data_IF_463270230404
#
_entry.id   IF_463270230404
#
_cell.length_a   1.000
_cell.length_b   1.000
_cell.length_c   1.000
_cell.angle_alpha   90.00
_cell.angle_beta   90.00
_cell.angle_gamma   90.00
#
_symmetry.space_group_name_H-M   'P 1'
#
loop_
_entity.id
_entity.type
_entity.pdbx_description
1 polymer ?
#
# COMPACT_ATOMS: atom_id res chain seq x y z
N UNK A 1 0.24 -34.19 -3.81
CA UNK A 1 -0.22 -33.72 -2.10
C UNK A 1 1.02 -34.04 -0.83
N UNK A 2 1.93 -32.99 -0.31
CA UNK A 2 2.56 -33.30 0.34
C UNK A 2 1.48 -33.48 2.07
N UNK A 3 1.47 -34.65 2.21
CA UNK A 3 0.90 -34.47 3.61
C UNK A 3 2.08 -34.25 4.61
N UNK A 4 2.22 -33.30 5.31
CA UNK A 4 2.90 -32.87 6.18
C UNK A 4 1.94 -33.58 7.58
N UNK A 5 2.57 -34.48 8.21
CA UNK A 5 1.78 -35.45 9.03
C UNK A 5 2.25 -34.71 10.44
N UNK A 6 2.93 -33.76 10.68
CA UNK A 6 3.48 -33.00 12.24
C UNK A 6 4.60 -31.88 11.71
N UNK A 7 4.98 -31.07 12.27
CA UNK A 7 5.70 -30.22 12.64
C UNK A 7 6.32 -30.36 13.95
N UNK A 8 6.52 -31.76 13.95
CA UNK A 8 7.09 -31.55 15.79
C UNK A 8 8.56 -31.49 16.22
N UNK A 9 9.29 -29.89 15.58
CA UNK A 9 10.62 -29.77 16.11
C UNK A 9 10.24 -28.66 17.18
N UNK A 10 9.77 -29.46 18.56
CA UNK A 10 9.74 -28.95 19.72
C UNK A 10 10.68 -27.91 20.13
N UNK A 11 10.32 -27.01 20.54
CA UNK A 11 11.61 -25.95 20.93
C UNK A 11 12.55 -26.26 21.75
N UNK A 12 13.83 -26.16 21.56
CA UNK A 12 14.84 -26.63 22.03
C UNK A 12 14.79 -25.94 23.39
N UNK A 13 15.58 -26.39 24.54
CA UNK A 13 14.89 -25.98 26.36
C UNK A 13 15.27 -24.90 26.79
N UNK A 14 16.12 -24.12 25.82
CA UNK A 14 16.54 -23.04 26.17
C UNK A 14 15.69 -21.83 25.57
N UNK A 15 14.43 -21.30 24.72
CA UNK A 15 13.88 -20.74 24.48
C UNK A 15 13.25 -19.21 25.32
N UNK A 16 14.09 -18.01 25.02
CA UNK A 16 13.78 -17.17 25.45
C UNK A 16 12.73 -16.15 24.85
N UNK A 17 11.00 -16.59 25.82
CA UNK A 17 10.06 -15.55 24.91
C UNK A 17 10.01 -14.65 25.18
N UNK A 18 9.88 -13.47 23.77
CA UNK A 18 10.01 -11.76 24.02
C UNK A 18 8.53 -11.61 23.24
N UNK A 19 8.09 -10.50 24.28
CA UNK A 19 6.72 -9.96 23.95
C UNK A 19 7.12 -8.29 23.51
N UNK A 20 6.76 -8.24 22.12
CA UNK A 20 6.66 -7.37 21.42
C UNK A 20 5.30 -5.87 22.20
N UNK A 21 5.83 -5.14 22.08
CA UNK A 21 5.24 -3.77 22.20
C UNK A 21 4.40 -3.14 20.74
N UNK A 22 2.94 -2.52 20.86
CA UNK A 22 3.23 -1.95 19.73
C UNK A 22 3.77 -1.34 18.70
N UNK A 23 4.23 -1.39 17.42
CA UNK A 23 5.28 -0.36 17.27
C UNK A 23 6.70 -0.87 17.38
N UNK A 24 6.91 -2.10 18.00
CA UNK A 24 8.48 -2.37 17.95
C UNK A 24 8.73 -3.03 17.63
N UNK A 25 10.14 -2.91 17.11
CA UNK A 25 11.02 -4.28 16.25
C UNK A 25 11.99 -4.41 17.10
N UNK A 26 13.13 -5.16 16.19
CA UNK A 26 14.21 -5.70 17.06
C UNK A 26 15.01 -6.74 15.23
N UNK A 27 15.67 -6.51 15.49
CA UNK A 27 17.36 -7.67 14.55
C UNK A 27 18.11 -8.57 15.22
N UNK A 28 18.41 -9.60 14.51
CA UNK A 28 18.99 -10.23 15.34
C UNK A 28 20.59 -10.32 14.58
N UNK A 29 21.66 -11.16 15.22
CA UNK A 29 22.83 -10.41 14.73
C UNK A 29 22.74 -11.10 13.09
N UNK A 30 22.11 -11.92 12.87
CA UNK A 30 22.49 -12.40 11.38
C UNK A 30 21.32 -11.36 10.39
N UNK A 31 21.36 -10.24 11.01
CA UNK A 31 20.45 -9.12 9.83
C UNK A 31 18.54 -9.65 9.66
N UNK A 32 18.35 -10.46 10.49
CA UNK A 32 16.99 -11.05 10.31
C UNK A 32 16.10 -10.43 11.14
N UNK A 33 15.05 -9.38 10.77
CA UNK A 33 14.53 -8.37 11.32
C UNK A 33 12.79 -8.61 11.44
N UNK A 34 12.13 -8.51 12.62
CA UNK A 34 10.90 -9.22 13.64
C UNK A 34 10.43 -6.81 13.91
N UNK A 35 9.29 -7.14 13.30
CA UNK A 35 8.13 -5.62 13.25
C UNK A 35 7.18 -6.07 13.88
N UNK A 36 6.65 -5.57 15.35
CA UNK A 36 5.19 -5.76 15.78
C UNK A 36 4.36 -4.81 14.79
N UNK A 37 3.58 -4.97 14.03
CA UNK A 37 2.63 -3.89 13.29
C UNK A 37 1.51 -3.53 14.07
N UNK A 38 0.83 -4.35 14.92
CA UNK A 38 -0.27 -3.53 15.81
C UNK A 38 -1.56 -4.93 15.30
N UNK A 39 -1.24 -5.86 13.97
CA UNK A 39 -2.47 -6.45 12.94
C UNK A 39 -1.98 -7.33 12.39
N UNK A 40 -2.62 -8.10 11.55
CA UNK A 40 -2.42 -8.64 10.77
C UNK A 40 -2.06 -7.92 9.20
N UNK A 41 -1.29 -8.27 8.46
CA UNK A 41 -1.02 -7.04 7.80
C UNK A 41 -1.50 -8.01 6.30
N UNK A 42 -2.20 -6.89 5.83
CA UNK A 42 -3.03 -6.92 4.43
C UNK A 42 -1.97 -6.66 3.53
N UNK A 43 -1.19 -5.22 3.25
CA UNK A 43 -0.54 -5.37 2.14
C UNK A 43 0.76 -4.56 2.86
N UNK A 44 1.52 -4.50 1.71
CA UNK A 44 3.33 -4.20 2.21
C UNK A 44 3.46 -3.44 0.56
N UNK A 45 4.50 -2.96 0.32
CA UNK A 45 5.11 -2.22 -0.51
C UNK A 45 6.50 -1.43 -0.06
N UNK A 46 7.91 -1.50 -0.75
CA UNK A 46 8.86 -1.23 -0.40
C UNK A 46 9.15 0.02 -1.66
N UNK A 47 9.08 1.39 -0.47
CA UNK A 47 9.53 2.89 -1.05
C UNK A 47 10.21 2.81 -2.33
N UNK A 48 10.29 3.31 -3.40
CA UNK A 48 11.09 3.33 -4.76
C UNK A 48 12.23 4.20 -3.66
N UNK A 49 13.68 3.55 -3.74
CA UNK A 49 14.85 4.47 -4.07
C UNK A 49 15.34 4.27 -5.17
N UNK A 50 15.72 5.45 -5.96
CA UNK A 50 17.19 5.84 -6.79
C UNK A 50 17.84 4.78 -6.47
N UNK A 51 18.50 4.06 -7.89
CA UNK A 51 19.45 3.48 -7.70
C UNK A 51 21.21 4.45 -7.27
N UNK A 52 20.78 5.37 -7.66
CA UNK A 52 22.09 6.35 -7.62
C UNK A 52 22.18 7.16 -6.12
N UNK A 53 20.86 6.60 -5.69
CA UNK A 53 21.18 7.05 -4.39
C UNK A 53 20.98 5.81 -2.96
N UNK A 54 22.48 5.17 -3.00
CA UNK A 54 22.66 3.96 -1.99
C UNK A 54 22.85 4.06 -0.72
N UNK A 55 22.96 5.73 -0.80
CA UNK A 55 23.09 6.20 1.39
C UNK A 55 22.00 6.14 1.47
N UNK A 56 20.65 6.13 0.88
CA UNK A 56 19.54 6.37 1.26
C UNK A 56 18.67 5.72 2.17
N UNK A 57 17.80 5.92 3.57
CA UNK A 57 17.31 5.04 3.94
C UNK A 57 15.87 4.27 2.98
N UNK A 58 15.89 3.31 3.30
CA UNK A 58 14.59 1.76 2.61
C UNK A 58 13.55 2.57 3.37
N UNK A 59 12.32 2.47 3.02
CA UNK A 59 10.99 2.75 3.69
C UNK A 59 9.94 1.67 3.23
N UNK A 60 9.25 1.13 3.84
CA UNK A 60 8.58 -0.25 3.64
C UNK A 60 7.32 0.55 4.58
N UNK A 61 5.81 0.80 3.38
CA UNK A 61 4.50 0.91 3.86
C UNK A 61 4.20 -0.43 4.13
N UNK A 62 3.22 -0.48 5.16
CA UNK A 62 3.00 -1.36 5.93
C UNK A 62 0.94 -0.91 5.98
N UNK A 63 -0.13 -1.64 5.52
CA UNK A 63 -0.78 -1.90 6.35
C UNK A 63 -1.37 -3.29 7.10
N UNK A 64 -2.42 -2.77 8.10
CA UNK A 64 -2.88 -3.59 9.20
C UNK A 64 -4.41 -3.65 9.21
N UNK A 65 -5.32 -4.80 9.19
CA UNK A 65 -6.33 -4.30 9.72
C UNK A 65 -6.09 -4.37 11.66
N UNK A 66 -7.08 -3.41 12.02
CA UNK A 66 -7.10 -3.15 13.51
C UNK A 66 -7.15 -4.57 13.98
N UNK A 67 -8.35 -4.85 13.38
CA UNK A 67 -9.43 -6.35 14.34
C UNK A 67 -9.23 -7.48 13.43
N UNK A 68 -8.29 -8.28 14.02
CA UNK A 68 -7.72 -9.50 13.26
C UNK A 68 -9.04 -10.67 13.30
N UNK A 69 -10.12 -10.60 13.88
CA UNK A 69 -11.51 -11.48 13.78
C UNK A 69 -12.53 -10.92 12.98
N UNK A 70 -12.08 -9.81 12.29
CA UNK A 70 -13.05 -8.93 11.44
C UNK A 70 -13.13 -9.77 10.18
N UNK A 71 -14.08 -10.07 9.61
CA UNK A 71 -14.20 -10.88 8.49
C UNK A 71 -14.99 -10.35 7.16
N UNK A 72 -14.41 -10.08 6.31
CA UNK A 72 -14.70 -8.86 4.84
C UNK A 72 -15.07 -9.58 3.87
N UNK A 73 -16.08 -9.72 3.17
CA UNK A 73 -17.25 -10.08 2.64
C UNK A 73 -16.80 -9.63 0.71
N UNK A 74 -16.16 -9.98 0.04
CA UNK A 74 -15.70 -9.12 -1.09
C UNK A 74 -16.40 -8.59 -1.95
N UNK A 75 -17.84 -9.18 -1.69
CA UNK A 75 -18.94 -8.68 -2.65
C UNK A 75 -19.48 -7.39 -1.57
N UNK A 76 -18.92 -6.46 -0.24
CA UNK A 76 -19.82 -5.84 0.38
C UNK A 76 -18.44 -4.46 0.44
N UNK A 77 -18.86 -3.30 0.72
CA UNK A 77 -17.55 -2.37 1.22
C UNK A 77 -17.46 -1.80 2.39
N UNK A 78 -16.36 -1.42 2.73
CA UNK A 78 -15.82 -1.28 4.10
C UNK A 78 -15.58 -0.11 4.29
N UNK A 79 -15.58 0.81 4.93
CA UNK A 79 -15.57 1.83 4.98
C UNK A 79 -13.89 2.40 6.57
N UNK A 80 -13.85 0.88 7.44
CA UNK A 80 -13.18 1.12 8.43
C UNK A 80 -11.93 2.07 8.76
N UNK A 81 -11.77 2.55 9.67
CA UNK A 81 -10.63 3.26 10.04
C UNK A 81 -9.30 2.23 9.81
N UNK A 82 -8.39 2.82 9.37
CA UNK A 82 -7.23 2.15 9.07
C UNK A 82 -5.43 2.95 9.36
N UNK A 83 -4.62 2.84 9.41
CA UNK A 83 -2.94 3.30 8.85
C UNK A 83 -2.05 2.63 7.91
N UNK A 84 -1.91 3.36 6.92
CA UNK A 84 -0.72 2.88 6.47
C UNK A 84 0.71 3.12 7.12
N UNK A 85 1.62 2.20 7.79
CA UNK A 85 2.72 2.50 8.47
C UNK A 85 3.78 2.43 7.64
N UNK A 86 4.43 3.72 7.90
CA UNK A 86 5.98 3.79 7.04
C UNK A 86 7.34 3.54 7.79
N UNK A 87 7.48 2.26 7.75
CA UNK A 87 8.76 1.66 8.73
C UNK A 87 9.93 2.38 7.98
N UNK A 88 11.00 2.64 8.73
CA UNK A 88 12.37 2.96 8.07
C UNK A 88 13.04 1.64 8.39
N UNK A 89 14.05 1.33 7.41
CA UNK A 89 15.39 0.07 7.40
C UNK A 89 16.32 0.66 7.50
N UNK A 90 16.62 1.75 7.45
CA UNK A 90 17.82 2.40 7.01
C UNK A 90 18.43 2.19 5.81
N UNK A 91 19.58 2.58 5.18
CA UNK A 91 20.42 1.82 4.25
C UNK A 91 20.81 0.42 4.22
N UNK A 92 20.19 -0.86 3.72
CA UNK A 92 19.91 -1.56 3.06
C UNK A 92 21.02 -1.85 1.69
N UNK A 93 21.93 -3.12 2.11
CA UNK A 93 22.88 -3.41 1.01
C UNK A 93 22.95 -4.30 1.00
N UNK A 94 23.09 -5.31 -0.43
CA UNK A 94 22.65 -6.45 -0.20
C UNK A 94 24.16 -7.53 0.32
N UNK A 95 25.68 -6.74 0.19
CA UNK A 95 26.76 -6.85 0.81
C UNK A 95 26.77 -7.10 2.71
N UNK A 96 25.78 -6.17 3.00
CA UNK A 96 26.13 -6.02 4.47
C UNK A 96 24.84 -6.61 5.68
N UNK A 97 25.22 -7.01 6.67
CA UNK A 97 24.15 -7.65 7.03
C UNK A 97 23.27 -5.98 8.01
N UNK A 98 22.73 -5.65 7.90
CA UNK A 98 21.57 -4.34 8.45
C UNK A 98 22.18 -4.68 10.19
N UNK A 99 22.71 -3.64 10.52
CA UNK A 99 22.73 -3.48 12.39
C UNK A 99 21.48 -2.79 13.23
N UNK A 100 21.16 -1.66 12.04
CA UNK A 100 20.02 -0.70 12.92
C UNK A 100 18.39 -1.78 12.74
N UNK A 101 17.95 -1.49 13.55
CA UNK A 101 16.87 -2.42 13.71
C UNK A 101 15.36 -1.13 13.00
N UNK A 102 14.97 -1.44 12.68
CA UNK A 102 13.29 -0.72 11.53
C UNK A 102 12.78 0.09 12.52
N UNK A 103 12.56 1.43 12.58
CA UNK A 103 11.89 2.46 13.18
C UNK A 103 10.38 2.77 11.82
N UNK A 104 9.65 3.01 12.90
CA UNK A 104 7.94 2.90 12.63
C UNK A 104 8.24 4.94 12.12
N UNK A 105 8.42 5.68 11.58
CA UNK A 105 8.52 6.98 10.90
C UNK A 105 7.61 7.85 11.06
N UNK A 106 6.46 7.03 10.22
CA UNK A 106 4.98 7.57 10.42
C UNK A 106 4.16 6.78 10.06
N UNK A 107 2.77 7.51 10.03
CA UNK A 107 1.55 6.97 9.25
C UNK A 107 0.45 7.56 9.13
N UNK A 108 -0.25 6.97 7.46
CA UNK A 108 -0.83 7.80 6.90
C UNK A 108 -2.66 7.40 7.48
N UNK A 109 -3.27 8.02 7.95
CA UNK A 109 -4.72 7.59 8.77
C UNK A 109 -5.77 7.69 7.30
N UNK A 110 -6.44 6.14 7.35
CA UNK A 110 -7.59 6.71 6.05
C UNK A 110 -8.68 5.77 6.60
N UNK A 111 -10.04 6.12 5.84
CA UNK A 111 -11.40 5.46 5.71
C UNK A 111 -12.07 5.14 5.12
N UNK A 112 -10.86 3.93 4.40
CA UNK A 112 -11.25 3.52 2.96
C UNK A 112 -11.44 1.66 3.31
N UNK A 113 -11.68 1.58 4.47
CA UNK A 113 -11.49 0.41 5.25
C UNK A 113 -10.22 -0.60 4.93
N UNK A 114 -10.12 -2.09 4.90
CA UNK A 114 -9.08 -2.82 4.12
C UNK A 114 -7.94 -2.57 3.08
N UNK A 115 -7.07 -2.28 3.26
CA UNK A 115 -5.85 -2.21 1.99
C UNK A 115 -5.57 -3.18 1.51
N UNK A 116 -6.17 -4.42 0.23
CA UNK A 116 -5.76 -5.23 0.08
C UNK A 116 -4.30 -5.07 -0.66
N UNK A 117 -4.30 -4.04 -1.35
CA UNK A 117 -3.09 -3.51 -2.33
C UNK A 117 -2.25 -2.68 -2.20
N UNK A 118 -0.71 -2.49 -2.18
CA UNK A 118 -0.18 -1.65 -2.54
C UNK A 118 0.74 -1.23 -3.26
N UNK A 119 0.84 -0.46 -4.51
CA UNK A 119 1.87 -0.34 -5.46
C UNK A 119 2.44 1.30 -5.11
N UNK A 120 3.82 1.16 -5.00
CA UNK A 120 4.20 2.02 -5.44
C UNK A 120 4.30 3.04 -7.20
N UNK A 121 4.50 3.86 -7.70
CA UNK A 121 4.49 4.19 -9.26
C UNK A 121 6.20 4.07 -9.06
N UNK A 122 6.37 3.69 -10.08
CA UNK A 122 7.84 2.65 -10.34
C UNK A 122 9.02 3.95 -10.85
N UNK A 123 8.55 5.23 -11.34
CA UNK A 123 9.44 6.29 -11.30
C UNK A 123 9.76 6.97 -9.92
N UNK A 124 9.20 6.61 -9.33
CA UNK A 124 8.89 6.90 -7.43
C UNK A 124 8.27 8.47 -7.63
N UNK A 125 8.32 8.96 -8.68
CA UNK A 125 8.02 10.81 -8.14
C UNK A 125 8.91 11.15 -6.83
N UNK A 126 10.27 10.45 -6.62
CA UNK A 126 11.21 11.09 -5.74
C UNK A 126 11.73 12.13 -5.69
N UNK A 127 11.63 12.92 -4.91
CA UNK A 127 12.49 14.09 -4.57
C UNK A 127 13.62 13.95 -4.08
N UNK A 128 15.12 14.12 -5.01
CA UNK A 128 16.46 13.87 -4.70
C UNK A 128 16.94 15.18 -3.74
N UNK A 129 16.43 16.46 -4.28
CA UNK A 129 16.29 17.15 -3.06
C UNK A 129 15.62 17.51 -2.01
N UNK A 130 16.09 18.13 -0.84
CA UNK A 130 15.27 18.52 0.54
C UNK A 130 14.83 19.72 0.01
N UNK A 131 13.96 20.37 -0.34
CA UNK A 131 13.08 21.22 -0.46
C UNK A 131 12.13 21.74 0.90
N UNK A 132 12.56 22.76 2.05
CA UNK A 132 11.84 23.30 2.96
C UNK A 132 11.98 22.09 3.80
N UNK A 133 12.53 21.06 3.79
CA UNK A 133 12.73 20.04 5.00
C UNK A 133 11.83 19.13 4.50
N UNK A 134 11.15 19.24 3.10
CA UNK A 134 9.83 17.97 2.57
C UNK A 134 10.56 17.24 1.90
N UNK A 135 10.94 15.90 1.61
CA UNK A 135 11.35 14.96 1.02
C UNK A 135 10.25 14.19 0.46
N UNK A 136 9.90 14.34 -0.90
CA UNK A 136 8.65 12.82 -1.79
C UNK A 136 8.90 11.43 -1.84
N UNK A 137 8.65 10.69 -1.25
CA UNK A 137 9.14 9.35 -1.19
C UNK A 137 8.65 8.84 -2.58
N UNK A 138 7.44 9.56 -2.59
CA UNK A 138 6.83 8.74 -4.00
C UNK A 138 5.18 9.00 -4.39
N UNK A 139 4.59 8.53 -5.12
CA UNK A 139 3.27 7.97 -5.67
C UNK A 139 2.61 7.16 -4.64
N UNK A 140 1.90 6.66 -3.69
CA UNK A 140 1.55 5.21 -3.67
C UNK A 140 0.02 5.40 -3.52
N UNK A 141 -0.12 4.32 -4.75
CA UNK A 141 -1.65 4.21 -4.96
C UNK A 141 -1.83 2.78 -3.80
N UNK A 142 -3.22 2.66 -2.66
CA UNK A 142 -3.92 1.82 -2.17
C UNK A 142 -5.36 1.31 -3.06
N UNK A 143 -5.21 0.15 -3.19
CA UNK A 143 -6.59 -0.62 -3.16
C UNK A 143 -7.45 -0.93 -2.44
N UNK A 144 -8.55 -0.50 -2.09
CA UNK A 144 -9.31 -0.38 -0.80
C UNK A 144 -10.69 -1.12 -0.54
N UNK A 145 -11.14 -2.14 0.39
CA UNK A 145 -12.42 -2.45 0.57
C UNK A 145 -13.83 -1.45 0.14
N UNK A 146 -13.02 -0.36 -0.40
CA UNK A 146 -14.49 0.54 0.00
C UNK A 146 -14.84 0.58 -1.65
N UNK A 147 -14.41 -0.41 -2.64
CA UNK A 147 -14.40 -0.64 -4.22
C UNK A 147 -13.65 1.04 -4.78
N UNK A 148 -12.60 2.05 -4.27
CA UNK A 148 -12.24 2.80 -4.74
C UNK A 148 -10.25 2.41 -4.92
N UNK A 149 -9.61 3.15 -5.25
CA UNK A 149 -8.04 3.05 -5.19
C UNK A 149 -7.83 4.47 -4.69
N UNK A 150 -7.10 4.55 -3.78
CA UNK A 150 -6.65 5.77 -3.05
C UNK A 150 -4.96 6.31 -3.70
N UNK A 151 -4.70 7.23 -4.59
CA UNK A 151 -2.97 8.00 -5.03
C UNK A 151 -2.64 8.65 -3.89
N UNK A 152 -1.79 8.34 -2.61
CA UNK A 152 -0.73 9.43 -2.01
C UNK A 152 0.23 10.30 -2.49
N UNK A 153 0.59 11.09 -2.96
CA UNK A 153 1.77 12.31 -2.69
C UNK A 153 2.69 11.39 -1.12
N UNK A 154 3.57 10.56 -1.13
CA UNK A 154 3.75 10.91 0.42
C UNK A 154 4.96 11.38 0.34
N UNK A 155 5.16 11.81 1.34
CA UNK A 155 6.46 12.93 1.83
C UNK A 155 6.97 12.54 3.29
N UNK A 156 8.03 12.30 3.60
CA UNK A 156 8.86 12.07 4.72
C UNK A 156 8.61 13.28 5.81
N UNK A 157 7.93 13.36 7.01
CA UNK A 157 8.13 14.59 7.72
C UNK A 157 9.36 14.49 8.14
N UNK A 158 10.41 15.13 8.18
CA UNK A 158 11.80 15.19 8.87
C UNK A 158 11.03 15.35 10.22
N UNK A 159 11.78 15.05 11.27
CA UNK A 159 12.03 15.65 12.51
C UNK A 159 10.80 14.95 13.52
N UNK A 160 9.59 14.14 12.52
CA UNK A 160 8.50 13.56 13.30
C UNK A 160 8.71 12.34 13.54
N UNK A 161 8.64 11.83 13.92
CA UNK A 161 8.97 10.27 14.63
C UNK A 161 7.70 9.49 15.23
N UNK A 162 6.83 8.71 14.42
CA UNK A 162 5.94 8.04 15.13
C UNK A 162 4.36 8.79 15.08
N UNK A 163 4.52 9.93 14.58
CA UNK A 163 3.15 10.77 14.20
C UNK A 163 2.43 9.90 13.16
N UNK A 164 0.73 10.23 13.28
CA UNK A 164 -0.07 9.86 12.08
C UNK A 164 -0.67 11.03 11.90
N UNK A 165 -0.68 11.33 10.58
CA UNK A 165 -1.12 12.13 9.37
C UNK A 165 -2.56 11.67 9.06
N UNK A 166 -3.38 12.83 8.73
CA UNK A 166 -4.77 12.90 8.03
C UNK A 166 -4.25 13.35 6.57
N UNK A 167 -3.76 12.80 5.59
CA UNK A 167 -3.26 12.82 4.20
C UNK A 167 -4.39 12.63 3.37
N UNK A 168 -4.78 14.12 2.78
CA UNK A 168 -5.79 13.79 1.17
C UNK A 168 -5.06 13.12 0.17
N UNK A 169 -5.67 12.37 -0.27
CA UNK A 169 -5.23 11.30 -1.63
C UNK A 169 -5.11 12.71 -2.26
N UNK A 170 -4.22 12.59 -3.33
CA UNK A 170 -3.73 13.05 -4.47
C UNK A 170 -5.26 12.81 -5.81
N UNK A 171 -5.30 11.53 -5.90
CA UNK A 171 -6.00 10.73 -6.96
C UNK A 171 -6.99 9.72 -6.22
N UNK A 172 -8.16 9.71 -6.30
CA UNK A 172 -9.26 9.16 -6.37
C UNK A 172 -9.94 8.39 -7.61
N UNK A 173 -9.18 7.42 -7.75
CA UNK A 173 -10.13 6.25 -9.16
C UNK A 173 -11.36 5.53 -8.77
N UNK A 174 -12.02 5.89 -9.85
CA UNK A 174 -13.50 5.77 -9.57
C UNK A 174 -13.84 4.83 -10.59
N UNK A 175 -14.52 3.80 -11.00
CA UNK A 175 -14.93 2.97 -11.70
C UNK A 175 -16.61 3.19 -12.07
N UNK A 176 -17.29 2.88 -10.93
CA UNK A 176 -18.99 4.34 -11.18
C UNK A 176 -19.36 4.43 -9.95
N UNK A 177 -19.91 5.31 -10.25
CA UNK A 177 -20.87 5.96 -9.35
C UNK A 177 -22.32 5.30 -9.89
N UNK A 178 -23.02 3.91 -9.04
CA UNK A 178 -23.93 3.67 -8.91
C UNK A 178 -24.83 3.38 -10.11
N UNK A 179 -24.78 3.46 -11.24
CA UNK A 179 -25.74 3.12 -12.40
C UNK A 179 -24.72 2.60 -13.72
N UNK A 180 -23.56 2.36 -13.45
CA UNK A 180 -23.25 1.59 -15.02
C UNK A 180 -24.00 -0.16 -15.44
N UNK A 181 -25.32 -0.30 -16.11
CA UNK A 181 -25.53 -1.52 -16.00
C UNK A 181 -25.20 -2.47 -16.54
N UNK A 182 -23.71 -1.99 -17.24
CA UNK A 182 -22.72 -3.42 -17.65
C UNK A 182 -21.91 -3.77 -17.26
N UNK A 183 -21.72 -3.77 -16.12
CA UNK A 183 -20.36 -4.12 -15.13
C UNK A 183 -21.00 -4.99 -13.66
N UNK A 184 -22.16 -5.18 -13.54
CA UNK A 184 -22.67 -6.08 -12.80
C UNK A 184 -22.89 -5.72 -11.25
N UNK A 185 -24.64 -5.97 -10.63
CA UNK A 185 -25.07 -4.98 -10.03
C UNK A 185 -24.09 -5.46 -8.78
N UNK A 186 -23.11 -6.09 -8.59
CA UNK A 186 -22.35 -6.53 -7.16
C UNK A 186 -21.19 -5.71 -6.64
N UNK A 187 -21.03 -4.56 -6.23
CA UNK A 187 -19.72 -3.77 -5.57
C UNK A 187 -18.94 -4.76 -5.60
N UNK A 188 -17.76 -4.36 -6.51
CA UNK A 188 -16.69 -4.87 -6.25
C UNK A 188 -15.64 -4.19 -5.46
N UNK A 189 -14.50 -5.11 -4.55
CA UNK A 189 -13.99 -4.33 -3.82
C UNK A 189 -12.29 -4.24 -5.36
N UNK A 190 -11.90 -3.07 -4.64
CA UNK A 190 -10.49 -3.07 -5.30
C UNK A 190 -9.17 -3.82 -4.73
N UNK A 191 -9.03 -4.94 -5.72
CA UNK A 191 -8.11 -6.33 -4.83
C UNK A 191 -6.36 -6.01 -5.27
N UNK A 192 -5.90 -5.87 -6.82
CA UNK A 192 -5.03 -5.90 -6.91
C UNK A 192 -4.81 -4.16 -7.91
N UNK A 193 -3.63 -4.17 -8.36
CA UNK A 193 -2.41 -2.93 -8.50
C UNK A 193 -2.12 -3.38 -9.32
N UNK A 194 -1.62 -2.81 -10.74
CA UNK A 194 -0.15 -2.87 -11.50
C UNK A 194 -0.22 -1.49 -12.18
N UNK A 195 0.84 -0.77 -11.60
CA UNK A 195 1.45 0.28 -12.36
C UNK A 195 2.21 -0.11 -13.92
N UNK A 196 2.03 0.56 -15.03
CA UNK A 196 2.57 0.59 -15.84
C UNK A 196 4.23 0.76 -16.00
N UNK A 197 5.32 -0.19 -16.40
CA UNK A 197 6.61 0.42 -16.43
C UNK A 197 6.89 0.84 -17.66
N UNK A 198 6.04 1.34 -18.50
CA UNK A 198 6.67 2.24 -19.84
C UNK A 198 6.96 3.19 -19.16
N UNK A 199 7.28 4.38 -20.39
CA UNK A 199 7.79 5.67 -19.85
C UNK A 199 6.95 6.40 -19.74
N UNK A 200 6.69 7.63 -18.56
CA UNK A 200 5.66 8.73 -17.91
C UNK A 200 4.68 7.68 -17.12
N UNK A 201 4.93 6.24 -17.17
CA UNK A 201 4.40 5.43 -15.86
C UNK A 201 2.67 6.40 -15.65
N UNK A 202 2.11 6.04 -16.93
CA UNK A 202 0.71 6.83 -16.74
C UNK A 202 -0.63 5.77 -16.50
N UNK A 203 -0.43 5.14 -16.48
CA UNK A 203 -1.21 4.06 -16.38
C UNK A 203 -1.30 3.00 -14.83
N UNK A 204 -2.53 3.14 -14.82
CA UNK A 204 -2.76 2.34 -13.80
C UNK A 204 -4.36 1.35 -13.97
N UNK A 205 -3.35 -0.11 -13.94
CA UNK A 205 -4.85 -1.24 -14.40
C UNK A 205 -5.22 -1.80 -12.74
N UNK A 206 -6.30 -1.96 -12.71
CA UNK A 206 -7.43 -2.01 -11.16
C UNK A 206 -7.80 -3.67 -11.49
N UNK A 207 -7.59 -4.67 -10.68
CA UNK A 207 -8.61 -5.44 -10.24
C UNK A 207 -9.77 -5.36 -9.36
N UNK A 208 -10.82 -6.31 -9.71
CA UNK A 208 -11.98 -6.08 -8.76
C UNK A 208 -12.58 -7.38 -8.13
N UNK A 209 -12.94 -7.38 -7.14
CA UNK A 209 -13.29 -8.76 -6.56
C UNK A 209 -14.44 -9.32 -7.49
N UNK A 210 -15.20 -8.68 -8.18
CA UNK A 210 -16.59 -8.79 -9.36
C UNK A 210 -15.90 -9.53 -10.44
N UNK A 211 -14.56 -9.38 -10.66
CA UNK A 211 -13.80 -9.87 -11.96
C UNK A 211 -13.35 -8.89 -12.81
N UNK A 212 -14.05 -7.80 -12.74
CA UNK A 212 -13.95 -6.17 -13.30
C UNK A 212 -12.13 -6.06 -13.50
N UNK A 213 -11.88 -5.27 -14.87
CA UNK A 213 -10.40 -4.99 -14.74
C UNK A 213 -10.52 -3.49 -15.64
N UNK A 214 -10.42 -2.11 -14.79
CA UNK A 214 -10.76 -1.00 -15.42
C UNK A 214 -8.61 -0.70 -15.15
N UNK A 215 -8.72 0.40 -16.58
CA UNK A 215 -7.34 0.81 -16.59
C UNK A 215 -7.79 2.48 -16.95
N UNK A 216 -6.76 3.23 -15.99
CA UNK A 216 -6.64 4.93 -15.68
C UNK A 216 -5.50 5.14 -16.64
N UNK A 217 -6.14 6.58 -16.67
CA UNK A 217 -4.63 7.11 -17.38
C UNK A 217 -4.47 8.27 -16.05
N UNK A 218 -3.43 8.39 -15.18
CA UNK A 218 -3.41 9.45 -14.37
C UNK A 218 -3.34 10.96 -14.90
N UNK A 219 -2.27 11.05 -16.22
CA UNK A 219 -2.22 12.13 -16.78
C UNK A 219 -3.00 12.45 -17.33
N UNK A 220 -4.52 12.30 -17.26
CA UNK A 220 -5.63 12.45 -18.77
C UNK A 220 -6.12 13.90 -18.18
N UNK A 221 -5.82 15.05 -19.22
CA UNK A 221 -6.63 15.93 -19.30
C UNK A 221 -8.07 16.29 -19.64
N UNK A 222 -8.69 14.66 -19.77
CA UNK A 222 -9.80 15.04 -20.45
C UNK A 222 -10.98 15.54 -18.89
N UNK A 223 -11.96 16.26 -19.53
CA UNK A 223 -12.66 16.96 -18.15
C UNK A 223 -13.73 16.03 -18.05
N UNK A 224 -13.91 14.59 -19.09
CA UNK A 224 -14.48 13.46 -18.65
C UNK A 224 -14.00 12.45 -17.63
N UNK A 225 -12.81 12.74 -17.61
CA UNK A 225 -12.45 11.46 -16.99
C UNK A 225 -11.39 12.11 -15.83
N UNK A 226 -11.79 13.38 -15.81
CA UNK A 226 -10.47 13.80 -14.79
C UNK A 226 -11.85 15.16 -14.18
N UNK A 227 -11.75 15.18 -13.44
CA UNK A 227 -12.75 15.99 -12.31
C UNK A 227 -12.19 16.75 -10.74
N UNK A 228 -11.93 17.58 -10.56
CA UNK A 228 -11.51 18.01 -9.24
C UNK A 228 -12.71 18.04 -8.08
N UNK A 229 -13.00 17.69 -7.11
CA UNK A 229 -13.99 17.31 -6.08
C UNK A 229 -13.09 18.06 -4.94
N UNK A 230 -13.03 19.43 -4.53
CA UNK A 230 -12.76 19.73 -2.86
C UNK A 230 -10.95 20.10 -3.56
N UNK A 231 -9.89 18.91 -2.43
CA UNK A 231 -8.90 19.26 -2.68
C UNK A 231 -8.35 17.84 -3.46
N UNK A 232 -8.78 16.91 -3.90
CA UNK A 232 -8.66 15.46 -4.55
C UNK A 232 -9.21 15.61 -5.96
N UNK A 233 -8.22 14.93 -6.82
CA UNK A 233 -8.60 14.71 -8.21
C UNK A 233 -9.60 13.40 -8.30
N UNK A 234 -10.71 13.25 -8.85
CA UNK A 234 -11.71 11.75 -8.72
C UNK A 234 -10.90 11.51 -10.69
N UNK A 235 -10.41 10.37 -10.68
CA UNK A 235 -10.48 9.94 -11.97
C UNK A 235 -11.52 8.72 -12.24
N UNK A 236 -11.83 8.70 -13.27
CA UNK A 236 -12.47 7.64 -14.54
C UNK A 236 -11.86 7.20 -15.08
N UNK A 237 -12.05 5.58 -15.41
CA UNK A 237 -11.36 4.81 -16.67
C UNK A 237 -11.53 4.80 -17.54
N UNK A 238 -10.44 4.96 -18.39
CA UNK A 238 -10.60 4.97 -19.99
C UNK A 238 -10.95 3.68 -20.52
N UNK A 239 -10.74 2.43 -20.19
CA UNK A 239 -10.97 0.98 -20.51
C UNK A 239 -11.45 0.41 -18.91
N UNK A 240 -12.47 -0.21 -19.59
CA UNK A 240 -13.16 -0.64 -18.09
C UNK A 240 -13.67 -2.31 -19.28
N UNK A 241 -13.40 -3.67 -18.44
CA UNK A 241 -14.55 -4.57 -19.16
C UNK A 241 -14.31 -6.03 -17.83
N UNK A 242 -14.45 -7.16 -18.17
CA UNK A 242 -15.03 -8.27 -17.52
C UNK A 242 -13.77 -8.93 -17.79
N UNK A 243 -12.65 -9.68 -16.83
CA UNK A 243 -11.63 -10.54 -17.16
C UNK A 243 -12.00 -12.07 -17.58
N UNK A 244 -13.28 -12.36 -16.97
CA UNK A 244 -13.58 -13.43 -17.36
C UNK A 244 -15.20 -13.26 -18.60
N UNK A 245 -15.13 -13.21 -19.70
CA UNK A 245 -16.75 -13.62 -20.17
C UNK A 245 -17.34 -14.69 -19.54
N UNK A 246 -18.71 -14.30 -19.38
CA UNK A 246 -19.40 -15.92 -19.52
C UNK A 246 -19.14 -16.90 -20.38
N UNK A 247 -18.58 -17.57 -20.23
CA UNK A 247 -17.91 -19.05 -20.85
C UNK A 247 -19.21 -19.67 -21.37
#
# INVERSE_FOLDING_TARGET
RIEVESVTSPPSSNHKWEKYKLFQSSISSDGATIVFCGGPVTAMSWAPTPYDQATEDQILAISVTPDPDKQYFLNSKYTDKGLIQFWNYGPLKNNTVPTDKPKLEFCIAHTHGVIWWMEWCPSGCYDSADLDGLRKLGLLAVACSDSYVYVYTVIRPQQMLGKIFDVVPTFKLVVEDGNDINLGEIPGQATKLSWTRGSGHSYIAIGYSNGVISVFNVHTESGLLKKRVNDVFILKPMLNFKAHGDA
#
